data_IF_305889210919
#
_entry.id   IF_305889210919
#
_cell.length_a   1.000
_cell.length_b   1.000
_cell.length_c   1.000
_cell.angle_alpha   90.00
_cell.angle_beta   90.00
_cell.angle_gamma   90.00
#
_symmetry.space_group_name_H-M   'P 1'
#
loop_
_entity.id
_entity.type
_entity.pdbx_description
1 polymer ?
#
# COMPACT_ATOMS: atom_id res chain seq x y z
N UNK A 1 -0.42 11.79 24.32
CA UNK A 1 -1.59 10.73 23.04
C UNK A 1 -0.50 10.80 21.63
N UNK A 2 -0.35 11.38 21.43
CA UNK A 2 1.05 11.09 19.90
C UNK A 2 1.67 10.39 20.40
N UNK A 3 2.45 9.61 21.32
CA UNK A 3 3.58 8.85 21.62
C UNK A 3 2.85 7.36 21.77
N UNK A 4 1.67 7.06 21.79
CA UNK A 4 0.88 6.12 22.30
C UNK A 4 0.33 5.70 21.13
N UNK A 5 0.12 6.74 19.96
CA UNK A 5 -0.49 6.31 18.78
C UNK A 5 0.64 5.49 17.57
N UNK A 6 2.07 6.45 17.76
CA UNK A 6 2.87 5.86 17.28
C UNK A 6 3.59 4.67 17.78
N UNK A 7 3.49 4.08 19.47
CA UNK A 7 3.79 2.89 19.72
C UNK A 7 3.04 1.74 19.21
N UNK A 8 2.06 1.96 19.00
CA UNK A 8 1.11 1.24 18.51
C UNK A 8 0.57 0.78 17.80
N UNK A 9 1.25 1.59 16.62
CA UNK A 9 1.58 1.44 14.83
C UNK A 9 2.71 1.04 14.91
N UNK A 10 3.78 1.25 15.54
CA UNK A 10 4.96 0.22 15.33
C UNK A 10 4.70 -1.14 15.50
N UNK A 11 4.12 -1.45 17.02
CA UNK A 11 3.19 -2.49 17.28
C UNK A 11 2.88 -3.41 16.40
N UNK A 12 1.61 -3.11 15.59
CA UNK A 12 1.00 -3.98 14.33
C UNK A 12 1.36 -3.85 13.30
N UNK A 13 2.75 -2.84 13.27
CA UNK A 13 3.50 -3.02 11.53
C UNK A 13 4.40 -4.25 12.03
N UNK A 14 5.44 -4.45 13.22
CA UNK A 14 6.06 -5.78 13.21
C UNK A 14 5.69 -6.56 13.69
N UNK A 15 3.94 -6.70 14.03
CA UNK A 15 3.50 -7.96 14.25
C UNK A 15 2.85 -8.65 12.89
N UNK A 16 3.03 -7.93 12.27
CA UNK A 16 2.08 -8.07 10.87
C UNK A 16 3.16 -7.93 9.52
N UNK A 17 4.10 -8.34 9.53
CA UNK A 17 4.84 -8.23 8.02
C UNK A 17 4.45 -8.75 6.61
N UNK A 18 3.60 -9.96 7.14
CA UNK A 18 3.11 -10.56 6.02
C UNK A 18 2.23 -10.50 5.14
N UNK A 19 0.93 -9.71 6.17
CA UNK A 19 -0.38 -9.57 5.62
C UNK A 19 -0.49 -7.86 5.12
N UNK A 20 -0.94 -7.63 4.19
CA UNK A 20 -1.46 -6.57 3.82
C UNK A 20 -2.41 -5.78 5.08
N UNK A 21 -2.33 -4.41 5.05
CA UNK A 21 -3.38 -3.97 6.30
C UNK A 21 -3.73 -2.74 6.42
N UNK A 22 -5.11 -2.60 6.36
CA UNK A 22 -5.81 -1.73 6.92
C UNK A 22 -5.83 -1.18 7.67
N UNK A 23 -5.44 0.30 8.03
CA UNK A 23 -5.28 1.22 8.88
C UNK A 23 -6.33 2.46 9.10
N UNK A 24 -7.23 2.71 9.98
CA UNK A 24 -7.68 3.64 10.26
C UNK A 24 -7.02 4.62 11.12
N UNK A 25 -7.43 5.86 10.94
CA UNK A 25 -7.01 7.15 11.37
C UNK A 25 -5.66 7.55 11.49
N UNK A 26 -4.92 6.79 9.95
CA UNK A 26 -3.75 6.99 9.96
C UNK A 26 -3.57 7.59 8.96
N UNK A 27 -2.18 8.56 8.44
CA UNK A 27 -1.93 9.28 7.05
C UNK A 27 -0.51 8.83 6.71
N UNK A 28 -0.71 8.41 5.27
CA UNK A 28 0.70 8.60 4.33
C UNK A 28 1.55 8.98 5.05
N UNK A 29 1.40 10.48 6.26
CA UNK A 29 2.43 11.26 6.70
C UNK A 29 3.04 10.38 7.95
N UNK A 30 2.36 9.44 8.51
CA UNK A 30 2.44 9.09 9.49
C UNK A 30 3.98 7.64 9.78
N UNK A 31 4.30 7.89 8.26
CA UNK A 31 5.52 6.51 7.77
C UNK A 31 6.10 7.17 7.04
N UNK A 32 7.44 8.02 8.06
CA UNK A 32 8.71 8.25 7.59
C UNK A 32 9.53 8.47 6.19
N UNK A 33 9.30 6.58 6.44
CA UNK A 33 9.88 6.04 4.86
C UNK A 33 9.38 5.00 4.18
N UNK A 34 8.64 5.78 3.22
CA UNK A 34 7.45 4.77 2.42
C UNK A 34 7.35 5.14 1.24
N UNK A 35 6.84 4.44 0.62
CA UNK A 35 7.03 4.55 -1.13
C UNK A 35 5.14 4.82 -0.87
N UNK A 36 4.57 6.14 -1.20
CA UNK A 36 3.22 6.63 -1.50
C UNK A 36 2.48 6.77 -2.55
N UNK A 37 1.62 5.81 -2.45
CA UNK A 37 1.09 5.40 -3.66
C UNK A 37 -0.75 6.01 -3.59
N UNK A 38 -0.89 7.49 -4.37
CA UNK A 38 -2.22 7.83 -3.82
C UNK A 38 -3.62 7.00 -4.13
N UNK A 39 -4.45 6.76 -3.60
CA UNK A 39 -5.48 6.27 -4.10
C UNK A 39 -6.13 6.46 -5.46
N UNK A 40 -6.67 8.14 -5.57
CA UNK A 40 -6.86 8.64 -7.07
C UNK A 40 -5.47 8.45 -8.12
N UNK A 41 -4.65 8.10 -7.95
CA UNK A 41 -3.55 7.66 -9.22
C UNK A 41 -4.75 7.20 -10.56
N UNK A 42 -4.24 7.67 -11.62
CA UNK A 42 -4.75 7.35 -12.66
C UNK A 42 -4.07 5.46 -13.06
N UNK A 43 -4.86 4.58 -13.56
CA UNK A 43 -4.73 3.39 -13.73
C UNK A 43 -3.87 3.03 -14.52
N UNK A 44 -3.48 4.04 -15.12
CA UNK A 44 -2.56 3.78 -16.28
C UNK A 44 -1.08 4.07 -15.66
N UNK A 45 -1.05 4.96 -14.44
CA UNK A 45 0.42 4.78 -13.93
C UNK A 45 0.55 3.50 -12.59
N UNK A 46 -0.36 2.50 -12.50
CA UNK A 46 0.05 1.74 -11.69
C UNK A 46 0.53 0.73 -12.29
N UNK A 47 0.95 0.60 -13.56
CA UNK A 47 1.45 -0.73 -14.56
C UNK A 47 2.70 -0.29 -14.58
N UNK A 48 3.54 -2.07 -15.07
CA UNK A 48 4.53 -1.46 -16.30
C UNK A 48 4.03 -1.49 -17.43
N UNK A 49 4.58 -0.20 -17.77
CA UNK A 49 4.49 -0.24 -19.65
C UNK A 49 5.66 -0.68 -20.66
N UNK A 50 4.68 -1.11 -21.76
CA UNK A 50 5.75 -1.54 -22.61
C UNK A 50 5.58 -0.34 -23.97
N UNK A 51 7.45 0.24 -24.21
CA UNK A 51 7.29 1.24 -25.31
C UNK A 51 8.31 0.67 -26.11
N UNK A 52 8.65 1.70 -26.86
CA UNK A 52 9.95 1.56 -27.93
C UNK A 52 11.34 0.99 -27.52
N UNK A 53 11.33 1.29 -25.95
CA UNK A 53 12.75 1.03 -25.70
C UNK A 53 12.43 0.15 -24.50
N UNK A 54 11.40 -0.63 -24.54
CA UNK A 54 11.40 -1.63 -23.43
C UNK A 54 10.40 -1.79 -22.32
N UNK A 55 10.21 -2.34 -21.27
CA UNK A 55 9.96 -1.91 -20.16
C UNK A 55 10.04 -0.69 -19.06
N UNK A 56 9.05 0.38 -19.01
CA UNK A 56 8.83 1.52 -18.54
C UNK A 56 8.23 0.86 -17.05
N UNK A 57 8.90 1.18 -15.93
CA UNK A 57 7.94 0.99 -14.88
C UNK A 57 7.90 1.94 -13.94
N UNK A 58 6.43 2.36 -13.79
CA UNK A 58 6.39 3.66 -13.08
C UNK A 58 7.25 4.31 -12.08
N UNK A 59 7.11 5.15 -11.55
CA UNK A 59 8.37 6.26 -10.46
C UNK A 59 7.89 5.56 -9.05
N UNK A 60 6.97 5.01 -8.53
CA UNK A 60 6.52 4.49 -7.05
C UNK A 60 7.40 3.32 -7.30
N UNK A 61 7.13 2.03 -7.75
CA UNK A 61 7.79 0.87 -8.26
C UNK A 61 9.28 0.84 -8.56
N UNK A 62 9.74 1.88 -8.92
CA UNK A 62 11.59 2.43 -9.29
C UNK A 62 11.56 2.44 -8.21
N UNK A 63 10.94 3.08 -6.63
CA UNK A 63 11.07 3.30 -5.45
C UNK A 63 11.69 2.01 -4.67
N UNK A 64 10.67 1.11 -5.10
CA UNK A 64 10.56 -0.10 -4.32
C UNK A 64 11.47 -0.64 -4.57
N UNK A 65 11.90 -0.82 -5.92
CA UNK A 65 13.42 -1.68 -6.79
C UNK A 65 14.70 -1.06 -6.07
N UNK A 66 14.52 0.43 -5.81
CA UNK A 66 15.57 1.29 -4.64
C UNK A 66 16.64 0.53 -3.67
N UNK A 67 14.89 0.51 -2.83
CA UNK A 67 15.11 -0.32 -1.58
C UNK A 67 15.39 -1.75 -1.19
N UNK A 68 15.31 -2.44 -2.52
CA UNK A 68 15.75 -3.94 -2.47
C UNK A 68 16.62 -4.28 -2.03
N UNK A 69 16.38 -4.85 -0.86
CA UNK A 69 18.10 -5.54 -0.05
C UNK A 69 17.79 -4.69 1.72
N UNK A 70 17.11 -2.99 1.57
CA UNK A 70 16.96 -2.14 2.46
C UNK A 70 16.07 -3.55 3.90
N UNK A 71 16.06 -2.86 4.98
CA UNK A 71 15.05 -3.25 5.74
C UNK A 71 13.49 -2.91 5.56
N UNK A 72 12.62 -3.29 5.81
CA UNK A 72 11.22 -3.26 5.80
C UNK A 72 10.86 -1.99 4.66
N UNK A 73 10.26 -2.73 3.62
CA UNK A 73 9.66 -1.47 2.42
C UNK A 73 8.50 -1.10 2.83
N UNK A 74 7.82 -0.09 3.13
CA UNK A 74 6.62 0.53 3.42
C UNK A 74 5.86 0.73 1.84
N UNK A 75 4.79 -0.06 1.55
CA UNK A 75 4.10 0.53 0.01
C UNK A 75 2.78 1.12 1.08
N UNK A 76 2.04 2.04 0.95
CA UNK A 76 1.19 3.22 1.51
C UNK A 76 0.34 3.12 0.76
N UNK A 77 -0.91 2.40 0.28
CA UNK A 77 -1.97 2.87 -0.54
C UNK A 77 -2.48 3.99 0.41
N UNK A 78 -2.66 5.48 -0.20
CA UNK A 78 -3.28 6.60 0.47
C UNK A 78 -4.60 6.69 -0.07
N UNK A 79 -5.56 6.61 1.58
CA UNK A 79 -7.21 6.91 1.06
C UNK A 79 -7.76 6.17 -0.17
N UNK A 80 -7.93 5.15 0.35
CA UNK A 80 -8.19 4.04 -0.60
C UNK A 80 -10.25 4.24 -0.60
N UNK A 81 -10.40 4.65 0.90
CA UNK A 81 -12.01 5.12 1.14
C UNK A 81 -12.32 6.50 0.86
N UNK A 82 -11.77 7.11 -0.26
CA UNK A 82 -11.63 8.22 -0.85
C UNK A 82 -12.73 8.19 -2.24
N UNK A 83 -12.01 6.83 -2.78
CA UNK A 83 -12.84 6.42 -4.32
C UNK A 83 -13.83 5.35 -3.72
N UNK A 84 -13.98 5.16 -4.98
CA UNK A 84 -15.30 4.68 -5.40
C UNK A 84 -14.73 2.94 -5.29
N UNK A 85 -15.74 2.06 -5.19
CA UNK A 85 -15.45 0.79 -4.81
C UNK A 85 -14.85 0.02 -5.94
N UNK A 86 -15.43 0.48 -7.50
CA UNK A 86 -15.38 0.15 -8.64
C UNK A 86 -13.73 0.41 -9.01
N UNK A 87 -13.58 1.92 -8.47
CA UNK A 87 -12.02 2.52 -8.62
C UNK A 87 -11.11 1.58 -7.77
N UNK A 88 -11.44 1.34 -6.38
CA UNK A 88 -10.49 0.90 -5.89
C UNK A 88 -10.03 -0.89 -6.57
N UNK A 89 -10.68 -1.30 -6.93
CA UNK A 89 -10.50 -2.46 -7.86
C UNK A 89 -9.59 -2.48 -8.58
N UNK A 90 -8.88 -1.51 -8.85
CA UNK A 90 -7.35 -1.16 -9.74
C UNK A 90 -6.25 -1.72 -9.08
N UNK A 91 -6.48 -1.60 -7.17
CA UNK A 91 -5.64 -1.97 -6.51
C UNK A 91 -5.52 -3.36 -6.62
N UNK A 92 -6.58 -4.33 -6.43
CA UNK A 92 -6.67 -5.87 -6.20
C UNK A 92 -5.47 -6.76 -6.40
N UNK A 93 -4.73 -6.45 -7.77
CA UNK A 93 -3.88 -6.95 -8.06
C UNK A 93 -2.72 -6.72 -7.41
N UNK A 94 -2.11 -5.73 -6.88
CA UNK A 94 -1.06 -4.96 -6.03
C UNK A 94 -1.11 -6.22 -4.92
N UNK A 95 -2.39 -5.98 -4.28
CA UNK A 95 -2.56 -6.50 -2.70
C UNK A 95 -2.74 -7.51 -3.20
N UNK A 96 -3.40 -8.37 -3.64
CA UNK A 96 -3.67 -10.21 -3.84
C UNK A 96 -2.17 -10.84 -3.99
N UNK A 97 -1.49 -10.31 -5.09
CA UNK A 97 -0.10 -10.67 -5.89
C UNK A 97 1.06 -10.18 -5.14
N UNK A 98 0.81 -9.24 -4.25
CA UNK A 98 2.04 -8.52 -4.08
C UNK A 98 3.00 -8.06 -5.05
N UNK A 99 2.22 -7.52 -6.19
CA UNK A 99 3.07 -7.30 -7.22
C UNK A 99 2.17 -6.78 -8.54
N UNK A 100 2.77 -6.34 -9.68
CA UNK A 100 2.09 -5.80 -10.51
C UNK A 100 2.62 -5.98 -11.97
N UNK A 101 1.67 -6.05 -12.53
CA UNK A 101 2.50 -7.01 -14.42
C UNK A 101 3.37 -8.11 -14.35
N UNK A 102 3.33 -9.38 -13.66
CA UNK A 102 4.34 -9.89 -13.31
C UNK A 102 5.21 -10.15 -12.64
N UNK A 103 5.75 -8.60 -12.46
CA UNK A 103 6.65 -8.58 -11.24
C UNK A 103 6.27 -8.78 -9.93
N UNK A 104 6.61 -9.18 -8.71
CA UNK A 104 6.93 -9.77 -7.55
C UNK A 104 7.67 -8.59 -6.79
N UNK A 105 7.02 -7.69 -5.85
CA UNK A 105 7.57 -7.10 -4.77
C UNK A 105 8.89 -7.92 -4.02
N UNK A 106 9.62 -7.20 -3.76
CA UNK A 106 10.60 -7.77 -2.86
C UNK A 106 10.10 -8.58 -0.97
N UNK A 107 10.76 -9.14 -0.89
CA UNK A 107 9.94 -10.45 0.17
C UNK A 107 9.80 -9.09 1.64
N UNK A 108 10.48 -8.11 1.80
CA UNK A 108 10.20 -7.16 2.79
C UNK A 108 9.51 -6.08 2.20
N UNK A 109 8.86 -5.97 1.20
CA UNK A 109 7.52 -5.14 0.86
C UNK A 109 6.26 -5.32 2.01
N UNK A 110 5.78 -4.26 2.80
CA UNK A 110 4.55 -4.36 3.43
C UNK A 110 3.47 -3.36 2.65
N UNK A 111 2.78 -3.73 2.83
CA UNK A 111 1.41 -3.02 2.36
C UNK A 111 0.54 -2.68 3.19
N UNK A 112 0.19 -1.07 3.22
CA UNK A 112 -0.79 -0.69 4.06
C UNK A 112 -1.16 0.21 3.47
N UNK A 113 -2.95 0.24 3.80
CA UNK A 113 -4.04 1.24 3.32
C UNK A 113 -4.10 1.87 3.97
N UNK A 114 -4.14 3.46 4.01
CA UNK A 114 -4.63 4.16 4.92
C UNK A 114 -6.16 4.43 4.63
N UNK A 115 -6.90 4.21 5.63
CA UNK A 115 -8.58 4.91 5.13
C UNK A 115 -8.77 5.95 6.58
N UNK A 116 -9.64 6.90 6.31
CA UNK A 116 -10.82 7.26 7.27
C UNK A 116 -11.56 6.48 7.91
N UNK A 117 -12.59 5.25 7.29
CA UNK A 117 -13.57 4.90 7.66
C UNK A 117 -13.06 3.53 6.77
N UNK A 118 -13.20 2.69 7.45
CA UNK A 118 -12.89 1.01 6.93
C UNK A 118 -13.82 0.28 5.99
N UNK A 119 -15.32 1.11 6.58
CA UNK A 119 -16.54 0.54 6.01
C UNK A 119 -16.79 1.19 4.57
N UNK A 120 -16.21 2.16 3.90
CA UNK A 120 -15.83 2.36 2.74
C UNK A 120 -14.64 1.81 1.87
N UNK A 121 -14.25 0.61 2.35
CA UNK A 121 -13.21 -0.23 1.50
C UNK A 121 -14.17 -1.75 1.13
N UNK A 122 -13.74 -1.49 -0.20
CA UNK A 122 -15.20 -2.86 -0.75
C UNK A 122 -14.43 -4.54 -0.44
N UNK A 123 -15.78 -5.22 -0.62
CA UNK A 123 -15.45 -6.56 0.64
C UNK A 123 -14.46 -7.15 -0.04
N UNK A 124 -14.13 -6.92 -1.55
CA UNK A 124 -12.88 -7.61 -2.31
C UNK A 124 -11.70 -7.22 -1.56
N UNK A 125 -11.03 -6.31 -1.44
CA UNK A 125 -10.02 -5.91 -0.98
C UNK A 125 -10.03 -6.35 0.39
N UNK A 126 -10.92 -5.36 1.30
CA UNK A 126 -11.26 -6.04 2.95
C UNK A 126 -10.45 -7.58 3.26
N UNK A 127 -11.02 -8.18 2.20
CA UNK A 127 -11.09 -9.97 2.71
C UNK A 127 -9.59 -10.00 2.33
N UNK A 128 -8.68 -9.44 1.93
CA UNK A 128 -7.41 -9.62 1.39
C UNK A 128 -6.19 -9.37 2.46
N UNK A 129 -7.00 -8.78 3.81
CA UNK A 129 -6.11 -7.23 4.64
C UNK A 129 -6.47 -7.67 6.07
N UNK A 130 -5.68 -7.64 7.06
CA UNK A 130 -5.89 -7.36 8.38
C UNK A 130 -6.65 -5.81 8.63
N UNK A 131 -7.07 -5.49 9.51
CA UNK A 131 -7.86 -4.01 9.75
C UNK A 131 -7.64 -4.09 11.21
N UNK A 132 -6.81 -2.92 11.14
CA UNK A 132 -7.13 -2.10 12.74
C UNK A 132 -7.10 -0.79 12.59
N UNK A 133 -7.82 0.05 13.71
CA UNK A 133 -8.03 1.29 14.62
C UNK A 133 -6.87 1.69 15.17
N UNK A 134 -5.77 2.51 15.04
CA UNK A 134 -5.49 3.00 15.54
C UNK A 134 -5.79 4.20 16.87
N UNK A 135 -5.52 4.44 17.53
CA UNK A 135 -6.20 5.30 18.60
C UNK A 135 -5.21 6.29 19.28
#
# INVERSE_FOLDING_TARGET
MAQNKRLKLINILNNNTSWPIILENVSSKDFETSVVLPANINSSELGIKIDDKGLCYPSWLNNIKKQEGENTILLVIDKLDEISFEEQEKFYGIIKYKGVNGYKFPSETQIIITVKNKDNVSKKISSLCLSYKVE
#
